data_IF_549833060192
#
_entry.id   IF_549833060192
#
_cell.length_a   1.000
_cell.length_b   1.000
_cell.length_c   1.000
_cell.angle_alpha   90.00
_cell.angle_beta   90.00
_cell.angle_gamma   90.00
#
_symmetry.space_group_name_H-M   'P 1'
#
loop_
_entity.id
_entity.type
_entity.pdbx_description
1 polymer ?
#
# COMPACT_ATOMS: atom_id res chain seq x y z
N UNK A 1 6.54 -0.89 5.78
CA UNK A 1 6.32 -0.84 7.09
C UNK A 1 5.04 -1.89 8.11
N UNK A 2 5.39 -2.56 8.45
CA UNK A 2 4.39 -3.42 9.16
C UNK A 2 4.48 -4.92 8.47
N UNK A 3 3.98 -6.00 8.18
CA UNK A 3 3.88 -6.96 7.64
C UNK A 3 2.54 -7.96 7.77
N UNK A 4 1.02 -7.34 7.98
CA UNK A 4 -0.27 -7.37 7.90
C UNK A 4 -0.75 -6.31 7.33
N UNK A 5 -2.58 -7.28 7.00
CA UNK A 5 -3.25 -6.22 6.34
C UNK A 5 -3.21 -4.71 7.68
N UNK A 6 -2.85 -3.49 6.86
CA UNK A 6 -3.17 -2.71 8.01
C UNK A 6 -2.46 -2.36 9.63
N UNK A 7 -1.84 -3.03 9.86
CA UNK A 7 -1.21 -3.45 10.91
C UNK A 7 0.04 -2.06 11.64
N UNK A 8 0.43 -1.50 10.31
CA UNK A 8 1.42 0.11 10.69
C UNK A 8 0.27 0.96 10.45
N UNK A 9 -1.44 0.61 10.25
CA UNK A 9 -1.79 2.30 10.57
C UNK A 9 -1.34 3.04 11.06
N UNK A 10 -1.15 2.57 12.82
CA UNK A 10 -0.94 3.27 13.76
C UNK A 10 0.42 3.82 13.79
N UNK A 11 1.25 3.28 13.32
CA UNK A 11 2.68 3.76 12.66
C UNK A 11 2.55 4.63 11.73
N UNK A 12 1.66 4.42 10.59
CA UNK A 12 1.91 5.63 9.31
C UNK A 12 1.25 6.93 9.93
N UNK A 13 0.04 6.85 10.55
CA UNK A 13 -0.37 7.79 11.32
C UNK A 13 0.72 8.65 12.14
N UNK A 14 1.07 8.37 13.23
CA UNK A 14 2.42 8.91 13.67
C UNK A 14 3.42 9.60 12.68
N UNK A 15 3.82 8.80 11.85
CA UNK A 15 5.06 9.22 10.93
C UNK A 15 4.15 10.60 9.54
N UNK A 16 2.97 9.89 9.47
CA UNK A 16 2.12 11.40 9.01
C UNK A 16 2.03 12.73 9.81
N UNK A 17 1.77 12.18 11.49
CA UNK A 17 1.79 13.90 12.45
C UNK A 17 3.19 14.63 12.02
N UNK A 18 4.15 13.98 11.78
CA UNK A 18 5.51 14.74 11.16
C UNK A 18 5.92 15.49 10.15
N UNK A 19 5.07 15.12 9.37
CA UNK A 19 5.25 15.43 7.53
C UNK A 19 3.87 16.44 7.11
N UNK A 20 4.54 17.38 5.93
CA UNK A 20 3.24 17.78 5.23
C UNK A 20 2.19 16.78 4.92
N UNK A 21 3.24 15.89 4.10
CA UNK A 21 2.47 14.40 3.70
C UNK A 21 3.47 13.27 4.08
N UNK A 22 2.38 12.24 3.69
CA UNK A 22 3.39 10.71 4.34
C UNK A 22 2.58 10.31 2.77
N UNK A 23 3.62 9.63 1.86
CA UNK A 23 3.37 8.69 0.76
C UNK A 23 3.60 7.17 1.51
N UNK A 24 2.53 6.40 0.73
CA UNK A 24 2.63 5.08 1.40
C UNK A 24 1.70 4.20 0.58
N UNK A 25 1.92 2.32 0.32
CA UNK A 25 0.96 1.95 -0.21
C UNK A 25 0.11 1.24 0.50
N UNK A 26 -1.07 0.66 -0.42
CA UNK A 26 -2.44 0.05 0.23
C UNK A 26 -2.15 -0.77 1.57
N UNK A 27 -1.04 -1.45 1.46
CA UNK A 27 -1.00 -2.53 2.45
C UNK A 27 -0.55 -2.22 3.95
N UNK A 28 0.37 -1.11 3.99
CA UNK A 28 0.21 -0.48 5.01
C UNK A 28 -0.77 -0.15 5.85
N UNK A 29 -2.21 0.64 5.48
CA UNK A 29 -3.07 1.06 5.68
C UNK A 29 -4.67 0.31 5.57
N UNK A 30 -4.63 -0.78 4.89
CA UNK A 30 -5.58 -1.71 4.40
C UNK A 30 -5.83 -2.50 5.48
N UNK A 31 -6.90 -3.02 5.96
CA UNK A 31 -7.12 -4.13 7.16
C UNK A 31 -8.92 -4.19 6.48
N UNK A 32 -8.79 -4.57 5.28
CA UNK A 32 -10.17 -5.32 4.59
C UNK A 32 -11.37 -4.03 5.02
N UNK A 33 -12.33 -4.49 5.95
CA UNK A 33 -13.58 -3.14 6.48
C UNK A 33 -12.75 -2.12 6.89
N UNK A 34 -11.57 -2.26 7.85
CA UNK A 34 -10.91 -1.30 8.64
C UNK A 34 -9.83 -0.59 7.75
N UNK A 35 -9.93 0.87 7.99
CA UNK A 35 -8.92 1.69 7.27
C UNK A 35 -9.14 3.11 8.51
N UNK A 36 -7.68 3.82 8.58
CA UNK A 36 -8.05 4.50 9.34
C UNK A 36 -6.75 5.84 8.73
N UNK A 37 -6.70 6.23 7.85
CA UNK A 37 -5.79 7.40 7.22
C UNK A 37 -5.96 8.53 8.00
N UNK A 38 -4.44 9.50 8.24
CA UNK A 38 -4.68 10.42 8.30
C UNK A 38 -4.87 11.50 7.15
N UNK A 39 -5.63 13.04 7.42
CA UNK A 39 -5.57 13.61 6.08
C UNK A 39 -4.24 13.60 4.81
N UNK A 40 -3.43 13.88 5.36
CA UNK A 40 -2.11 14.11 4.62
C UNK A 40 -1.34 12.75 4.35
N UNK A 41 -2.27 11.14 4.62
CA UNK A 41 -1.83 10.60 3.91
C UNK A 41 -2.30 10.28 2.28
N UNK A 42 -0.84 9.99 1.57
CA UNK A 42 -1.14 9.54 0.15
C UNK A 42 -0.81 8.43 0.34
N UNK A 43 -2.41 7.84 -0.64
CA UNK A 43 -2.17 6.42 -0.81
C UNK A 43 -2.01 6.05 -2.18
N UNK A 44 -1.05 5.30 -2.78
CA UNK A 44 -0.61 5.16 -3.79
C UNK A 44 -0.19 3.89 -3.85
N UNK A 45 -0.42 2.75 -4.75
CA UNK A 45 0.44 1.52 -4.98
C UNK A 45 1.91 1.94 -5.56
N UNK A 46 2.67 0.65 -4.98
CA UNK A 46 3.78 0.64 -4.88
C UNK A 46 4.59 1.02 -6.83
N UNK A 47 3.87 0.83 -7.72
CA UNK A 47 4.83 1.25 -9.01
C UNK A 47 4.88 2.39 -9.38
N UNK A 48 3.77 3.19 -8.52
CA UNK A 48 3.39 4.92 -9.31
C UNK A 48 4.17 5.56 -7.90
N UNK A 49 4.59 5.10 -6.40
CA UNK A 49 5.60 5.34 -5.82
C UNK A 49 7.26 4.68 -6.49
N UNK A 50 7.57 3.92 -6.88
CA UNK A 50 8.63 3.62 -7.63
C UNK A 50 8.87 5.02 -8.86
N UNK A 51 7.92 5.32 -9.62
CA UNK A 51 8.05 6.46 -10.76
C UNK A 51 7.86 7.50 -10.22
N UNK A 52 7.64 8.20 -9.32
CA UNK A 52 7.44 9.30 -8.21
C UNK A 52 9.13 9.34 -7.45
N UNK A 53 9.67 8.60 -7.14
CA UNK A 53 11.27 8.01 -6.54
C UNK A 53 12.21 8.38 -7.66
N UNK A 54 11.87 7.64 -8.93
CA UNK A 54 12.43 8.05 -9.86
C UNK A 54 12.54 9.43 -10.44
N UNK A 55 11.82 10.17 -10.35
CA UNK A 55 11.25 11.61 -10.72
C UNK A 55 10.66 11.36 -12.29
N UNK A 56 9.93 10.62 -12.26
CA UNK A 56 9.58 10.14 -13.40
C UNK A 56 8.16 10.92 -13.71
N UNK A 57 7.21 11.05 -12.93
CA UNK A 57 5.88 11.21 -12.73
C UNK A 57 5.83 12.19 -11.33
N UNK A 58 5.00 13.54 -10.92
CA UNK A 58 4.65 13.43 -9.94
C UNK A 58 2.84 13.72 -9.12
N UNK A 59 2.97 13.61 -8.23
CA UNK A 59 1.65 13.31 -7.44
C UNK A 59 0.78 14.68 -7.85
N UNK A 60 -0.01 14.16 -7.59
CA UNK A 60 -1.74 15.84 -8.08
C UNK A 60 -2.27 14.60 -7.00
N UNK A 61 -2.62 15.99 -6.31
CA UNK A 61 -4.23 15.07 -5.06
C UNK A 61 -4.92 15.97 -5.37
N UNK A 62 -6.13 14.72 -5.68
CA UNK A 62 -7.30 15.04 -5.88
C UNK A 62 -7.80 15.47 -5.13
N UNK A 63 -9.44 16.71 -4.77
CA UNK A 63 -10.12 16.11 -4.19
C UNK A 63 -11.38 15.62 -3.57
N UNK A 64 -11.39 14.64 -4.62
CA UNK A 64 -11.91 13.48 -4.91
C UNK A 64 -11.99 12.85 -6.16
N UNK A 65 -11.67 11.42 -6.06
CA UNK A 65 -11.62 10.37 -7.12
C UNK A 65 -12.80 9.93 -7.76
N UNK A 66 -13.41 9.68 -9.13
CA UNK A 66 -14.44 9.25 -9.57
C UNK A 66 -13.53 7.37 -9.68
N UNK A 67 -14.20 6.59 -8.90
CA UNK A 67 -13.93 5.07 -8.67
C UNK A 67 -14.88 4.49 -9.45
N UNK A 68 -14.05 3.46 -10.28
CA UNK A 68 -14.77 2.70 -11.44
C UNK A 68 -14.13 0.81 -10.19
N UNK A 69 -14.89 0.25 -10.22
CA UNK A 69 -14.79 -1.40 -9.96
C UNK A 69 -15.15 -2.13 -10.44
N UNK A 70 -13.92 -2.82 -11.30
CA UNK A 70 -13.93 -4.44 -11.72
C UNK A 70 -14.13 -5.43 -10.88
N UNK A 71 -15.41 -5.94 -10.70
CA UNK A 71 -15.89 -7.32 -9.84
C UNK A 71 -15.81 -8.56 -10.75
N UNK A 72 -14.51 -9.49 -10.16
CA UNK A 72 -14.63 -10.87 -11.19
C UNK A 72 -16.10 -11.73 -10.78
N UNK A 73 -16.63 -12.11 -12.14
CA UNK A 73 -17.47 -12.92 -11.96
C UNK A 73 -17.26 -14.30 -10.89
N UNK A 74 -18.30 -14.23 -9.97
CA UNK A 74 -18.40 -15.10 -8.77
C UNK A 74 -19.97 -15.15 -8.59
N UNK A 75 -20.50 -15.93 -7.56
CA UNK A 75 -21.31 -16.48 -7.14
C UNK A 75 -22.13 -14.97 -6.58
N UNK A 76 -23.37 -15.08 -6.93
CA UNK A 76 -24.80 -13.77 -6.89
C UNK A 76 -24.59 -13.63 -5.51
N UNK A 77 -24.40 -14.84 -4.41
CA UNK A 77 -24.07 -13.92 -2.86
C UNK A 77 -23.11 -13.02 -2.58
N UNK A 78 -22.12 -13.43 -2.99
CA UNK A 78 -20.98 -12.85 -3.28
C UNK A 78 -20.74 -11.66 -3.71
N UNK A 79 -21.38 -11.68 -4.75
CA UNK A 79 -21.66 -10.14 -5.53
C UNK A 79 -22.87 -9.54 -4.42
N UNK A 80 -23.76 -9.88 -4.32
CA UNK A 80 -24.66 -9.56 -3.04
C UNK A 80 -23.64 -8.10 -2.11
N UNK A 81 -22.47 -9.20 -1.40
CA UNK A 81 -22.16 -8.45 -0.04
C UNK A 81 -21.41 -7.45 -0.67
N UNK A 82 -21.01 -7.46 -2.06
CA UNK A 82 -19.87 -6.19 -2.54
C UNK A 82 -20.76 -5.13 -2.63
N UNK A 83 -21.99 -5.23 -3.29
CA UNK A 83 -22.84 -3.98 -3.55
C UNK A 83 -23.11 -4.05 -2.07
N UNK A 84 -23.61 -4.19 -1.32
CA UNK A 84 -23.63 -3.41 0.18
C UNK A 84 -22.15 -2.95 0.70
N UNK A 85 -21.24 -3.75 0.62
CA UNK A 85 -20.27 -2.69 0.60
C UNK A 85 -20.00 -1.53 -0.04
N UNK A 86 -19.91 -1.28 -1.04
CA UNK A 86 -20.24 -0.34 -2.16
C UNK A 86 -20.84 -0.01 -1.54
N UNK A 87 -22.32 0.13 -1.29
CA UNK A 87 -23.60 0.81 -0.79
C UNK A 87 -22.82 1.44 0.68
N UNK A 88 -22.47 0.92 1.15
CA UNK A 88 -22.07 1.51 2.78
C UNK A 88 -20.71 2.72 3.14
N UNK A 89 -19.73 2.47 1.73
CA UNK A 89 -18.69 3.31 1.20
C UNK A 89 -19.82 4.13 0.74
N UNK A 90 -20.82 4.58 -0.37
CA UNK A 90 -21.17 5.69 -0.29
C UNK A 90 -21.75 6.25 0.21
N UNK A 91 -22.32 6.11 1.61
CA UNK A 91 -23.75 6.26 2.51
C UNK A 91 -22.53 6.60 3.84
N UNK A 92 -21.27 5.99 3.87
CA UNK A 92 -20.57 6.58 4.90
C UNK A 92 -19.85 7.62 4.82
N UNK A 93 -18.73 7.41 3.68
CA UNK A 93 -17.89 7.91 3.12
C UNK A 93 -17.95 9.25 2.07
N UNK A 94 -19.70 9.01 1.90
CA UNK A 94 -19.44 9.71 0.51
C UNK A 94 -18.85 9.43 -0.48
N UNK A 95 -18.56 8.33 -1.02
CA UNK A 95 -17.51 7.87 -2.14
C UNK A 95 -17.75 7.96 -3.04
N UNK A 96 -17.18 8.77 -3.96
CA UNK A 96 -17.68 9.00 -5.82
C UNK A 96 -17.57 7.25 -6.59
N UNK A 97 -18.20 6.10 -6.73
CA UNK A 97 -18.73 5.01 -7.48
C UNK A 97 -19.42 4.95 -8.28
N UNK A 98 -18.77 4.69 -10.07
CA UNK A 98 -19.95 4.55 -10.96
C UNK A 98 -20.13 2.98 -11.07
N UNK A 99 -21.34 2.32 -11.39
CA UNK A 99 -21.88 1.26 -11.57
C UNK A 99 -20.57 0.35 -11.89
N UNK A 100 -20.54 -0.64 -11.20
CA UNK A 100 -19.28 -1.82 -10.87
C UNK A 100 -19.93 -2.24 -12.72
N UNK A 101 -18.22 -3.11 -13.32
CA UNK A 101 -18.33 -4.07 -14.37
C UNK A 101 -17.85 -5.16 -13.48
N UNK A 102 -19.19 -5.87 -13.49
CA UNK A 102 -18.91 -7.50 -13.37
C UNK A 102 -18.26 -8.28 -14.65
N UNK A 103 -17.24 -8.96 -14.68
CA UNK A 103 -16.89 -9.82 -15.55
C UNK A 103 -17.51 -11.04 -16.33
N UNK A 104 -17.61 -11.22 -17.41
CA UNK A 104 -18.07 -12.55 -17.70
C UNK A 104 -17.45 -13.50 -18.08
N UNK A 105 -16.12 -13.48 -17.52
CA UNK A 105 -14.84 -14.81 -17.56
C UNK A 105 -14.39 -14.42 -15.86
N UNK A 106 -13.94 -15.40 -15.31
CA UNK A 106 -12.65 -15.12 -14.23
C UNK A 106 -11.50 -14.90 -15.02
N UNK A 107 -10.87 -13.65 -13.98
CA UNK A 107 -9.21 -13.08 -14.37
C UNK A 107 -8.70 -14.36 -14.12
N UNK A 108 -8.48 -15.17 -12.57
CA UNK A 108 -8.13 -16.46 -12.41
C UNK A 108 -6.55 -15.40 -11.79
N UNK A 109 -6.49 -15.33 -10.60
CA UNK A 109 -5.58 -14.79 -9.84
C UNK A 109 -5.23 -15.85 -8.87
N UNK A 110 -3.85 -16.47 -9.26
CA UNK A 110 -3.15 -16.71 -8.19
C UNK A 110 -1.75 -16.67 -7.26
N UNK A 111 -1.77 -17.36 -5.96
CA UNK A 111 -0.40 -17.02 -5.31
C UNK A 111 0.54 -18.07 -5.65
N UNK A 112 1.69 -17.60 -5.26
CA UNK A 112 2.96 -18.38 -5.85
C UNK A 112 3.67 -17.67 -4.77
N UNK A 113 4.38 -18.88 -4.51
CA UNK A 113 5.73 -18.57 -3.50
C UNK A 113 6.97 -19.01 -4.37
N UNK A 114 7.94 -17.77 -4.40
CA UNK A 114 9.58 -17.87 -4.52
C UNK A 114 10.78 -19.04 -4.11
N UNK A 115 11.45 -18.94 -4.10
CA UNK A 115 12.71 -19.45 -3.72
C UNK A 115 13.14 -19.28 -2.65
N UNK A 116 12.70 -17.72 -2.44
CA UNK A 116 13.40 -16.76 -0.93
C UNK A 116 12.16 -16.97 -0.12
N UNK A 117 11.34 -17.69 -0.38
CA UNK A 117 10.17 -17.75 0.36
C UNK A 117 9.02 -16.25 0.45
N UNK A 118 9.57 -15.57 -0.47
CA UNK A 118 8.28 -14.51 -0.61
C UNK A 118 7.18 -14.59 -1.69
N UNK A 119 5.59 -13.92 -1.39
CA UNK A 119 4.72 -14.48 -1.64
C UNK A 119 4.78 -13.47 -2.99
N UNK A 120 4.36 -13.96 -4.86
CA UNK A 120 4.18 -13.27 -5.61
C UNK A 120 2.82 -13.66 -5.96
N UNK A 121 2.45 -13.13 -7.06
CA UNK A 121 1.07 -13.81 -8.02
C UNK A 121 1.18 -14.24 -9.08
N UNK A 122 0.22 -14.38 -10.20
CA UNK A 122 -0.24 -14.37 -11.36
C UNK A 122 -1.44 -13.86 -11.77
N UNK A 123 -1.59 -13.52 -12.69
CA UNK A 123 -3.00 -13.13 -13.67
C UNK A 123 -3.51 -13.97 -14.58
N UNK A 124 -3.74 -15.15 -15.09
CA UNK A 124 -4.03 -15.98 -16.34
C UNK A 124 -4.75 -14.90 -17.19
N UNK A 125 -5.68 -13.91 -17.07
CA UNK A 125 -6.43 -13.65 -18.11
C UNK A 125 -6.30 -11.93 -18.04
N UNK A 126 -5.07 -11.22 -18.15
CA UNK A 126 -5.02 -10.26 -18.15
C UNK A 126 -5.92 -9.21 -18.91
N UNK A 127 -6.50 -9.77 -20.05
CA UNK A 127 -7.41 -8.63 -21.13
C UNK A 127 -8.74 -8.83 -20.43
N UNK A 128 -8.93 -9.48 -19.34
CA UNK A 128 -10.30 -9.28 -19.08
C UNK A 128 -10.14 -8.27 -17.88
N UNK A 129 -9.27 -7.62 -17.32
CA UNK A 129 -8.99 -6.44 -16.30
C UNK A 129 -8.56 -5.44 -17.10
N UNK A 130 -8.20 -5.68 -18.96
CA UNK A 130 -8.35 -4.45 -19.41
C UNK A 130 -9.42 -3.95 -20.23
N UNK A 131 -10.01 -4.60 -20.34
CA UNK A 131 -11.49 -4.67 -21.52
C UNK A 131 -12.36 -3.63 -20.35
N UNK A 132 -12.34 -4.46 -19.22
CA UNK A 132 -13.29 -3.60 -17.94
C UNK A 132 -12.86 -2.40 -17.66
N UNK A 133 -11.30 -2.37 -17.80
CA UNK A 133 -10.93 -1.12 -17.15
C UNK A 133 -11.17 0.26 -18.00
N UNK A 134 -11.28 -0.22 -19.43
CA UNK A 134 -11.32 0.70 -20.28
C UNK A 134 -12.82 1.48 -20.64
N UNK A 135 -13.69 0.09 -20.11
CA UNK A 135 -14.90 0.28 -20.21
C UNK A 135 -15.24 1.65 -19.07
N UNK A 136 -14.84 1.45 -17.88
CA UNK A 136 -15.06 1.84 -16.35
C UNK A 136 -14.53 3.64 -17.16
N UNK A 137 -13.17 3.72 -17.84
CA UNK A 137 -12.44 5.07 -17.73
C UNK A 137 -13.18 5.46 -19.15
N UNK A 138 -14.03 5.00 -20.11
CA UNK A 138 -14.83 5.58 -20.24
C UNK A 138 -16.04 6.14 -20.21
N UNK A 139 -16.53 5.29 -19.56
CA UNK A 139 -17.53 6.16 -18.29
C UNK A 139 -17.31 6.96 -17.41
N UNK A 140 -16.00 7.63 -17.25
CA UNK A 140 -15.45 8.67 -16.55
C UNK A 140 -14.67 8.59 -15.12
N UNK A 141 -14.08 6.85 -15.18
CA UNK A 141 -13.86 6.42 -13.48
C UNK A 141 -12.15 6.95 -13.84
N UNK A 142 -11.45 7.58 -12.94
CA UNK A 142 -9.77 8.17 -12.98
C UNK A 142 -9.16 7.58 -11.86
N UNK A 143 -9.99 6.51 -11.31
CA UNK A 143 -9.30 5.60 -10.30
C UNK A 143 -10.12 4.16 -10.45
N UNK A 144 -9.42 2.83 -10.50
CA UNK A 144 -9.97 1.61 -10.57
C UNK A 144 -9.54 0.76 -9.39
N UNK A 145 -10.66 0.39 -8.53
CA UNK A 145 -10.77 -1.02 -7.64
C UNK A 145 -10.90 -2.17 -8.25
N UNK A 146 -10.03 -2.75 -8.27
CA UNK A 146 -10.52 -4.33 -8.52
C UNK A 146 -10.58 -5.27 -7.42
N UNK A 147 -11.62 -6.43 -7.60
CA UNK A 147 -12.23 -7.47 -6.75
C UNK A 147 -12.09 -8.76 -7.42
N UNK A 148 -11.19 -9.46 -6.76
CA UNK A 148 -10.97 -11.12 -7.82
C UNK A 148 -10.95 -11.97 -6.26
N UNK A 149 -11.27 -13.21 -7.10
CA UNK A 149 -11.32 -14.62 -6.02
C UNK A 149 -10.18 -15.46 -6.56
N UNK A 150 -8.68 -14.68 -5.59
CA UNK A 150 -7.64 -15.49 -5.39
C UNK A 150 -7.73 -16.77 -4.90
N UNK A 151 -7.01 -17.76 -6.54
CA UNK A 151 -7.16 -19.25 -6.27
C UNK A 151 -5.58 -19.66 -5.78
N UNK A 152 -6.25 -20.48 -5.24
CA UNK A 152 -4.51 -21.17 -4.71
C UNK A 152 -3.98 -21.42 -3.50
N UNK A 153 -4.80 -20.39 -2.67
CA UNK A 153 -4.33 -20.13 -1.71
C UNK A 153 -3.93 -21.36 -0.92
N UNK A 154 -2.31 -21.24 0.08
CA UNK A 154 -1.82 -22.30 0.38
C UNK A 154 -2.86 -22.26 1.75
N UNK A 155 -3.73 -22.90 2.43
CA UNK A 155 -4.33 -22.55 3.35
C UNK A 155 -4.00 -23.08 4.71
N UNK A 156 -2.68 -23.66 4.91
CA UNK A 156 -1.95 -24.36 6.03
C UNK A 156 -0.99 -22.97 6.26
N UNK A 157 -0.66 -22.41 5.07
CA UNK A 157 -0.13 -20.76 5.40
C UNK A 157 -1.09 -19.71 5.89
N UNK A 158 -2.40 -19.68 4.97
CA UNK A 158 -3.20 -18.26 5.85
C UNK A 158 -3.34 -19.18 7.22
N UNK A 159 -3.38 -19.95 7.50
CA UNK A 159 -3.84 -20.14 9.04
C UNK A 159 -2.36 -19.81 9.06
N UNK A 160 -1.04 -20.33 9.84
CA UNK A 160 0.10 -19.54 10.13
C UNK A 160 0.27 -18.18 9.96
N UNK A 161 -0.48 -17.25 9.26
CA UNK A 161 -0.49 -16.02 8.92
C UNK A 161 -1.62 -15.39 9.92
N UNK A 162 -2.51 -16.04 10.41
CA UNK A 162 -3.15 -15.57 11.32
C UNK A 162 -3.02 -16.00 12.77
N UNK A 163 -1.84 -17.23 12.95
CA UNK A 163 -0.94 -17.45 14.16
C UNK A 163 0.52 -15.69 14.50
N UNK A 164 0.22 -15.18 13.56
CA UNK A 164 1.37 -14.42 13.60
C UNK A 164 2.71 -14.71 12.97
N UNK A 165 2.63 -15.82 12.82
CA UNK A 165 3.94 -16.89 11.94
C UNK A 165 4.01 -16.46 10.82
N UNK A 166 3.69 -15.77 9.88
CA UNK A 166 3.41 -16.40 8.29
C UNK A 166 3.37 -14.55 7.86
N UNK A 167 4.11 -14.13 6.71
CA UNK A 167 3.16 -12.31 5.86
C UNK A 167 1.91 -13.34 5.23
N UNK A 168 0.88 -12.38 4.59
CA UNK A 168 -0.06 -12.53 3.96
C UNK A 168 0.57 -13.47 2.64
N UNK A 169 -0.18 -14.44 2.56
CA UNK A 169 -0.29 -15.24 0.91
C UNK A 169 -0.61 -14.22 -0.40
N UNK A 170 -1.43 -13.70 0.06
CA UNK A 170 -2.52 -12.70 -1.00
C UNK A 170 -2.02 -11.37 -1.46
N UNK A 171 -0.64 -10.84 -0.75
CA UNK A 171 -0.39 -9.48 -0.63
C UNK A 171 0.37 -9.50 -2.31
N UNK A 172 1.12 -10.65 -2.52
CA UNK A 172 1.79 -10.91 -3.65
C UNK A 172 1.06 -10.16 -5.15
N UNK A 173 -0.44 -11.17 -5.25
CA UNK A 173 -0.83 -11.03 -6.39
C UNK A 173 -1.79 -10.08 -6.19
N UNK A 174 -2.45 -9.21 -5.27
CA UNK A 174 -2.64 -7.75 -5.31
C UNK A 174 -1.51 -7.23 -5.52
N UNK A 175 -0.69 -6.71 -5.40
CA UNK A 175 0.03 -5.52 -5.94
C UNK A 175 0.94 -5.82 -7.21
N UNK A 176 0.52 -7.49 -8.04
CA UNK A 176 1.01 -7.96 -9.20
C UNK A 176 -0.54 -7.07 -10.49
N UNK A 177 -1.36 -7.16 -10.05
CA UNK A 177 -2.59 -6.80 -10.40
C UNK A 177 -2.83 -5.35 -10.64
N UNK A 178 -2.74 -5.03 -9.43
CA UNK A 178 -2.35 -2.97 -9.39
C UNK A 178 -1.30 -2.37 -10.00
N UNK A 179 0.06 -3.43 -10.14
CA UNK A 179 0.60 -3.02 -11.19
C UNK A 179 0.98 -2.87 -12.42
N UNK A 180 0.17 -3.90 -12.81
CA UNK A 180 -0.14 -4.00 -14.20
C UNK A 180 -1.35 -2.99 -14.87
N UNK A 181 -2.21 -2.80 -13.97
CA UNK A 181 -2.98 -1.92 -14.62
C UNK A 181 -2.60 -0.64 -14.08
N UNK A 182 -1.85 -0.08 -13.40
CA UNK A 182 -1.72 1.18 -13.23
C UNK A 182 -0.85 1.64 -14.96
N UNK A 183 0.59 0.39 -14.66
CA UNK A 183 1.34 0.76 -15.87
C UNK A 183 0.60 0.41 -17.07
N UNK A 184 0.05 0.40 -17.58
CA UNK A 184 -1.16 0.24 -18.62
C UNK A 184 -2.20 1.87 -18.76
N UNK A 185 -2.85 2.04 -17.82
CA UNK A 185 -3.44 2.69 -17.56
C UNK A 185 -3.00 4.10 -16.78
N UNK A 186 -1.91 4.46 -16.42
CA UNK A 186 -1.52 5.40 -15.58
C UNK A 186 -2.48 6.11 -14.72
N UNK A 187 -3.47 5.42 -14.16
CA UNK A 187 -4.19 6.24 -13.17
C UNK A 187 -4.19 4.65 -11.71
N UNK A 188 -4.79 5.39 -10.87
CA UNK A 188 -4.54 4.72 -9.66
C UNK A 188 -5.40 3.94 -9.56
N UNK A 189 -4.53 2.81 -9.27
CA UNK A 189 -5.55 1.33 -8.97
C UNK A 189 -4.55 0.83 -7.68
N UNK A 190 -5.84 0.08 -6.89
CA UNK A 190 -6.10 -0.57 -5.75
C UNK A 190 -7.17 -2.19 -6.15
N UNK A 191 -6.30 -3.24 -5.20
CA UNK A 191 -6.65 -4.51 -5.53
C UNK A 191 -7.13 -4.92 -3.97
N UNK A 192 -8.29 -5.60 -3.72
CA UNK A 192 -8.71 -6.48 -2.74
C UNK A 192 -9.03 -7.17 -3.37
N UNK A 193 -8.95 -8.48 -1.92
CA UNK A 193 -9.82 -10.04 -2.29
C UNK A 193 -11.17 -10.07 -2.28
N UNK A 194 -11.94 -10.63 -2.85
CA UNK A 194 -13.57 -10.64 -3.07
C UNK A 194 -14.03 -10.88 -1.44
N UNK A 195 -13.90 -12.15 -1.33
CA UNK A 195 -14.62 -12.61 -0.23
C UNK A 195 -12.91 -13.16 0.90
N UNK A 196 -13.08 -12.91 2.07
CA UNK A 196 -11.86 -13.11 3.17
C UNK A 196 -12.32 -14.58 3.50
N UNK A 197 -11.25 -15.59 3.00
CA UNK A 197 -11.64 -17.06 3.17
C UNK A 197 -11.24 -16.99 4.65
N UNK A 198 -12.64 -17.88 5.28
CA UNK A 198 -12.25 -17.84 6.75
C UNK A 198 -12.54 -19.54 7.34
N UNK A 199 -13.16 -20.76 6.28
CA UNK A 199 -12.85 -21.72 6.69
C UNK A 199 -11.10 -22.54 6.44
N UNK A 200 -10.17 -21.88 7.95
CA UNK A 200 -9.09 -22.57 7.99
C UNK A 200 -9.10 -23.61 9.13
N UNK A 201 -8.30 -24.38 9.31
CA UNK A 201 -7.62 -24.88 10.42
C UNK A 201 -6.56 -24.53 11.22
N UNK A 202 -7.57 -23.50 12.04
CA UNK A 202 -7.26 -22.47 13.25
C UNK A 202 -6.62 -23.66 14.34
N UNK A 203 -5.87 -23.63 14.99
CA UNK A 203 -5.63 -23.84 16.39
C UNK A 203 -6.24 -23.39 17.29
N UNK A 204 -6.77 -21.33 17.28
CA UNK A 204 -7.59 -20.80 18.28
C UNK A 204 -8.78 -20.20 17.50
N UNK A 205 -9.98 -19.98 17.71
CA UNK A 205 -11.06 -18.87 17.00
C UNK A 205 -10.19 -17.46 16.66
N UNK A 206 -9.60 -16.96 18.39
CA UNK A 206 -8.93 -15.42 18.26
C UNK A 206 -7.66 -15.66 17.63
N UNK A 207 -7.68 -14.86 16.57
CA UNK A 207 -6.15 -14.79 15.73
C UNK A 207 -5.46 -13.72 16.21
N UNK A 208 -4.21 -13.96 15.35
CA UNK A 208 -3.36 -12.51 16.05
C UNK A 208 -4.08 -11.08 16.02
N UNK A 209 -3.54 -10.06 16.87
CA UNK A 209 -4.38 -8.94 16.48
C UNK A 209 -3.58 -7.96 15.23
N UNK A 210 -2.44 -8.33 14.16
CA UNK A 210 -2.14 -7.80 13.53
C UNK A 210 -2.84 -8.47 12.02
N UNK A 211 -3.73 -9.62 12.14
CA UNK A 211 -4.57 -10.56 11.22
C UNK A 211 -6.32 -10.32 11.40
N UNK A 212 -6.29 -9.44 12.61
CA UNK A 212 -8.02 -9.65 13.38
C UNK A 212 -8.62 -8.83 12.36
N UNK A 213 -8.40 -7.62 11.93
CA UNK A 213 -9.12 -7.08 10.76
C UNK A 213 -9.46 -7.48 9.54
N UNK A 214 -8.35 -8.92 9.23
CA UNK A 214 -8.98 -9.52 7.92
C UNK A 214 -10.21 -10.23 8.44
N UNK A 215 -9.98 -10.66 9.35
CA UNK A 215 -10.70 -12.41 10.18
C UNK A 215 -12.00 -11.69 10.33
N UNK A 216 -12.22 -10.29 10.85
CA UNK A 216 -13.57 -9.82 11.00
C UNK A 216 -14.66 -9.10 10.08
N UNK A 217 -13.43 -9.25 9.32
CA UNK A 217 -13.88 -8.75 8.04
C UNK A 217 -14.65 -10.00 6.85
N UNK A 218 -16.19 -9.39 6.13
CA UNK A 218 -16.32 -10.46 5.11
C UNK A 218 -15.47 -10.45 3.94
N UNK A 219 -14.86 -9.25 3.17
CA UNK A 219 -14.28 -8.82 1.88
C UNK A 219 -13.40 -7.77 2.12
N UNK A 220 -12.26 -7.94 1.61
CA UNK A 220 -11.32 -7.01 1.32
C UNK A 220 -11.38 -5.66 0.72
N UNK A 221 -12.89 -5.30 0.01
CA UNK A 221 -13.32 -4.64 -0.81
C UNK A 221 -13.35 -2.67 -0.13
N UNK A 222 -13.86 -2.95 0.85
CA UNK A 222 -14.27 -1.46 1.55
C UNK A 222 -12.90 -0.77 1.67
N UNK A 223 -11.30 -0.70 2.17
CA UNK A 223 -10.41 0.24 2.61
C UNK A 223 -9.65 0.23 1.02
N UNK A 224 -10.29 -0.25 0.14
CA UNK A 224 -9.75 0.09 -1.45
C UNK A 224 -10.73 1.23 -1.76
N UNK A 225 -11.68 1.09 -1.83
CA UNK A 225 -12.66 1.99 -2.15
C UNK A 225 -12.39 3.69 -1.13
N UNK A 226 -12.00 3.27 -0.02
CA UNK A 226 -11.91 4.59 0.87
C UNK A 226 -10.75 4.92 0.73
N UNK A 227 -9.42 4.36 0.50
CA UNK A 227 -8.36 4.77 -0.36
C UNK A 227 -7.84 5.69 -1.49
N UNK A 228 -8.86 4.66 -1.97
CA UNK A 228 -9.06 5.20 -3.88
C UNK A 228 -9.53 6.69 -3.80
N UNK A 229 -10.76 7.28 -3.21
CA UNK A 229 -11.42 8.17 -3.07
C UNK A 229 -10.34 9.97 -3.08
N UNK A 230 -9.06 9.56 -2.46
CA UNK A 230 -7.86 10.69 -2.49
C UNK A 230 -6.49 9.91 -2.82
N UNK A 231 -6.32 8.83 -4.03
CA UNK A 231 -5.65 8.37 -4.01
C UNK A 231 -4.66 9.42 -4.93
N UNK A 232 -3.50 9.63 -5.62
CA UNK A 232 -2.88 10.47 -6.44
C UNK A 232 -3.07 10.55 -7.56
N UNK A 233 -3.46 11.50 -8.74
CA UNK A 233 -3.48 11.49 -9.80
C UNK A 233 -1.80 11.10 -10.31
N UNK A 234 -1.12 10.37 -11.13
CA UNK A 234 0.04 10.81 -11.99
C UNK A 234 0.31 11.56 -12.93
N UNK A 235 -1.02 11.70 -13.78
CA UNK A 235 -1.17 12.04 -14.77
C UNK A 235 -1.45 13.97 -14.40
N UNK A 236 -1.25 14.76 -15.26
CA UNK A 236 -1.55 16.46 -15.11
C UNK A 236 -2.88 16.24 -15.47
N UNK A 237 -3.76 16.81 -14.41
CA UNK A 237 -5.03 17.54 -15.18
C UNK A 237 -5.36 18.80 -15.69
N UNK A 238 -5.85 19.08 -16.56
CA UNK A 238 -6.09 20.62 -17.01
C UNK A 238 -6.37 21.78 -15.66
N UNK A 239 -7.24 20.61 -14.39
CA UNK A 239 -7.60 21.58 -13.80
C UNK A 239 -6.28 21.93 -12.04
N UNK A 240 -5.25 20.89 -12.29
CA UNK A 240 -4.92 20.39 -10.99
C UNK A 240 -4.29 22.55 -10.40
N UNK A 241 -4.67 22.04 -9.46
CA UNK A 241 -3.94 23.46 -8.85
C UNK A 241 -2.09 23.31 -8.32
N UNK A 242 -0.77 23.89 -9.15
CA UNK A 242 0.50 23.98 -8.34
C UNK A 242 0.40 23.22 -6.93
N UNK A 243 -0.44 23.78 -5.86
CA UNK A 243 -0.18 23.55 -4.36
C UNK A 243 -0.63 21.98 -4.11
N UNK A 244 -1.19 21.33 -5.00
CA UNK A 244 -1.33 19.88 -4.95
C UNK A 244 -0.68 19.13 -5.59
N UNK A 245 0.19 19.22 -6.06
CA UNK A 245 1.31 19.01 -7.01
C UNK A 245 2.52 18.63 -5.47
N UNK A 246 3.03 17.30 -5.19
CA UNK A 246 3.95 16.76 -4.63
C UNK A 246 4.94 16.37 -5.86
N UNK A 247 6.73 16.19 -5.79
CA UNK A 247 7.24 15.58 -6.29
C UNK A 247 8.42 15.28 -5.62
N UNK A 248 9.60 14.71 -6.60
CA UNK A 248 10.95 14.19 -5.59
C UNK A 248 11.55 15.17 -5.45
N UNK A 249 11.11 16.39 -5.49
CA UNK A 249 12.40 17.68 -4.54
C UNK A 249 11.51 18.00 -3.42
N UNK A 250 10.21 17.10 -2.63
CA UNK A 250 9.69 17.38 -1.53
C UNK A 250 10.37 16.22 -0.32
N UNK A 251 10.65 15.42 -1.39
CA UNK A 251 10.83 13.98 -0.39
C UNK A 251 12.19 14.52 1.47
N UNK A 252 11.47 14.21 2.50
CA UNK A 252 12.38 14.38 3.37
C UNK A 252 13.46 13.57 3.82
N UNK A 253 13.06 12.23 3.79
CA UNK A 253 13.21 10.70 3.87
C UNK A 253 12.53 10.14 3.59
N UNK A 254 13.30 8.45 3.23
CA UNK A 254 12.27 7.08 3.35
C UNK A 254 12.29 6.57 4.55
N UNK A 255 11.41 5.79 5.07
CA UNK A 255 11.76 5.06 6.19
C UNK A 255 11.06 3.60 5.76
N UNK A 256 11.70 2.85 5.70
CA UNK A 256 11.70 1.66 6.12
C UNK A 256 12.50 0.52 6.97
N UNK A 257 12.11 -1.31 6.97
CA UNK A 257 12.90 -1.95 7.92
C UNK A 257 14.12 -1.97 7.43
N UNK A 258 15.11 -2.09 8.43
CA UNK A 258 16.63 -2.10 8.21
C UNK A 258 16.81 -3.38 7.29
N UNK A 259 16.00 -4.39 7.02
CA UNK A 259 16.20 -5.77 6.81
C UNK A 259 15.70 -5.70 5.10
N UNK A 260 15.18 -4.28 4.46
CA UNK A 260 14.02 -4.46 3.26
C UNK A 260 15.22 -3.04 2.47
N UNK A 261 16.64 -3.03 2.30
CA UNK A 261 17.10 -2.04 1.72
C UNK A 261 17.40 -2.09 0.10
N UNK A 262 16.42 -2.56 -0.59
CA UNK A 262 16.82 -3.33 -1.92
C UNK A 262 15.54 -2.91 -3.06
N UNK A 263 14.63 -2.09 -2.16
CA UNK A 263 13.55 -1.20 -3.44
C UNK A 263 13.62 -0.23 -4.05
N UNK A 264 13.59 0.25 -5.47
CA UNK A 264 13.42 1.17 -6.09
C UNK A 264 13.59 2.49 -5.12
N UNK A 265 12.34 2.84 -4.59
CA UNK A 265 12.59 3.93 -3.21
C UNK A 265 13.93 4.55 -2.96
N UNK A 266 14.40 3.18 -2.00
CA UNK A 266 15.84 3.32 -1.57
C UNK A 266 16.92 3.40 -2.80
N UNK A 267 17.09 2.91 -3.49
CA UNK A 267 18.21 2.97 -4.52
C UNK A 267 18.16 4.13 -5.34
N UNK A 268 16.92 4.82 -4.89
CA UNK A 268 16.34 6.31 -6.01
C UNK A 268 16.99 7.55 -4.70
N UNK A 269 16.51 7.22 -3.43
CA UNK A 269 17.12 8.03 -2.23
C UNK A 269 18.80 8.17 -1.98
N UNK A 270 19.41 6.87 -2.04
CA UNK A 270 20.68 7.36 -2.37
C UNK A 270 21.08 8.37 -3.63
N UNK A 271 20.37 8.09 -4.91
CA UNK A 271 20.82 8.99 -5.91
C UNK A 271 20.68 10.44 -5.33
N UNK A 272 19.61 10.64 -4.67
CA UNK A 272 19.01 12.30 -4.67
C UNK A 272 19.71 12.67 -3.47
N UNK A 273 20.45 11.50 -2.28
CA UNK A 273 21.04 12.19 -0.86
C UNK A 273 20.28 12.51 -0.41
N UNK A 274 18.87 11.57 -0.52
CA UNK A 274 17.60 11.55 0.34
C UNK A 274 17.79 10.84 1.54
N UNK A 275 17.99 10.94 2.88
CA UNK A 275 18.00 10.24 3.87
C UNK A 275 17.01 9.22 3.78
N UNK A 276 17.55 8.00 4.38
CA UNK A 276 16.84 6.41 4.27
C UNK A 276 16.81 5.96 5.81
N UNK A 277 15.38 6.02 7.16
CA UNK A 277 15.39 6.07 8.03
C UNK A 277 15.28 4.43 8.03
N UNK A 278 16.00 3.62 8.13
CA UNK A 278 16.32 2.24 8.46
C UNK A 278 15.93 1.60 10.48
N UNK A 279 14.79 1.45 10.06
CA UNK A 279 13.91 0.49 12.03
C UNK A 279 14.26 -0.96 11.91
N UNK A 280 15.24 -1.34 12.61
CA UNK A 280 15.76 -2.12 13.10
C UNK A 280 14.68 -2.88 13.68
N UNK A 281 13.61 -2.47 14.70
CA UNK A 281 12.67 -3.63 15.11
C UNK A 281 11.68 -4.28 14.55
N UNK A 282 11.13 -3.80 12.97
CA UNK A 282 10.54 -4.47 12.36
C UNK A 282 11.41 -5.31 11.07
N UNK A 283 11.44 -6.95 11.43
CA UNK A 283 11.75 -7.59 10.81
C UNK A 283 11.70 -8.59 9.45
N UNK A 284 12.19 -8.70 8.48
CA UNK A 284 11.55 -8.86 7.35
C UNK A 284 12.30 -10.50 6.54
N UNK A 285 11.42 -11.21 6.23
CA UNK A 285 11.86 -12.08 5.46
C UNK A 285 13.24 -11.53 3.96
N UNK A 286 13.50 -11.06 3.87
CA UNK A 286 14.19 -10.56 2.84
C UNK A 286 15.98 -10.24 2.94
N UNK A 287 15.98 -10.18 4.28
CA UNK A 287 17.56 -10.16 5.11
C UNK A 287 18.39 -9.12 3.76
N UNK A 288 18.12 -7.96 3.73
CA UNK A 288 18.65 -6.79 2.63
C UNK A 288 19.02 -5.28 3.52
N UNK A 289 20.06 -5.77 4.29
CA UNK A 289 21.21 -4.81 4.90
C UNK A 289 21.98 -3.75 4.24
N UNK A 290 22.15 -2.81 5.27
CA UNK A 290 22.55 -1.82 4.52
C UNK A 290 24.15 -1.91 4.10
N UNK A 291 25.02 -2.88 4.89
CA UNK A 291 26.03 -3.84 4.71
C UNK A 291 26.03 -4.54 3.34
N UNK A 292 24.79 -4.94 2.61
CA UNK A 292 25.17 -5.36 1.73
C UNK A 292 25.05 -5.48 0.57
N UNK A 293 23.85 -3.68 0.57
CA UNK A 293 24.33 -2.87 -0.50
C UNK A 293 25.09 -1.66 -0.88
N UNK A 294 25.22 -1.48 0.07
CA UNK A 294 26.82 -0.52 0.39
C UNK A 294 25.88 0.96 0.30
N UNK A 295 24.74 1.17 0.85
CA UNK A 295 24.21 2.56 1.65
C UNK A 295 25.00 3.44 1.74
N UNK A 296 24.96 4.78 1.87
CA UNK A 296 25.45 5.57 2.44
C UNK A 296 24.93 6.87 3.44
N UNK A 297 23.54 6.89 2.86
CA UNK A 297 22.67 7.34 3.72
C UNK A 297 21.43 7.01 4.52
N UNK A 298 21.75 6.01 5.36
CA UNK A 298 20.87 5.06 6.13
C UNK A 298 20.98 6.06 7.63
N UNK A 299 20.35 6.11 7.92
CA UNK A 299 20.60 6.42 9.44
C UNK A 299 19.51 5.32 10.02
N UNK A 300 20.38 4.01 11.45
CA UNK A 300 19.39 3.51 11.71
C UNK A 300 18.80 3.62 13.02
N UNK A 301 17.81 3.58 13.28
CA UNK A 301 16.63 3.39 14.10
C UNK A 301 16.28 2.43 14.91
N UNK A 302 16.49 2.29 16.51
CA UNK A 302 15.22 1.31 16.64
C UNK A 302 13.88 1.23 16.25
N UNK A 303 13.25 2.07 16.33
CA UNK A 303 11.63 2.09 16.35
C UNK A 303 11.29 3.14 15.55
N UNK A 304 9.74 2.79 14.95
CA UNK A 304 9.17 3.75 14.51
C UNK A 304 9.00 5.31 14.97
N UNK A 305 8.85 5.33 16.61
CA UNK A 305 9.17 6.22 17.38
C UNK A 305 9.93 6.62 17.24
N UNK A 306 11.09 6.38 17.45
CA UNK A 306 12.42 7.03 16.98
C UNK A 306 12.75 7.50 15.29
N UNK A 307 12.21 7.03 14.85
CA UNK A 307 11.90 7.46 13.28
C UNK A 307 11.28 9.04 13.25
N UNK A 308 9.98 8.46 13.73
CA UNK A 308 9.27 10.11 14.02
C UNK A 308 10.13 11.46 14.51
N UNK A 309 11.00 10.63 15.88
CA UNK A 309 11.69 11.76 16.13
C UNK A 309 12.67 12.63 15.49
N UNK A 310 13.43 11.58 14.28
CA UNK A 310 14.59 11.96 13.68
C UNK A 310 13.76 12.82 12.10
N UNK A 311 12.41 12.75 11.82
CA UNK A 311 11.78 13.64 10.96
C UNK A 311 11.40 14.41 11.64
N UNK A 312 11.16 14.48 12.53
CA UNK A 312 10.83 16.10 13.41
C UNK A 312 12.51 16.55 13.27
N UNK A 313 13.30 15.98 14.08
CA UNK A 313 14.56 16.90 13.44
C UNK A 313 14.91 17.43 12.18
N UNK A 314 15.07 16.52 11.10
CA UNK A 314 15.22 16.81 10.02
C UNK A 314 13.94 18.47 9.25
N UNK A 315 12.61 18.04 9.74
CA UNK A 315 11.95 18.98 8.72
C UNK A 315 12.27 20.25 9.70
N UNK A 316 12.62 20.57 10.88
CA UNK A 316 12.77 21.66 11.97
C UNK A 316 14.63 21.92 11.39
N UNK A 317 14.90 21.69 10.75
CA UNK A 317 16.89 21.89 10.28
C UNK A 317 17.74 21.71 11.53
N UNK A 318 17.45 20.99 12.34
CA UNK A 318 17.82 20.41 13.27
C UNK A 318 19.23 19.00 13.05
N UNK A 319 20.00 19.50 13.65
CA UNK A 319 21.29 18.57 13.09
C UNK A 319 21.23 17.55 13.78
N UNK A 320 21.33 16.32 13.82
CA UNK A 320 21.37 14.98 14.35
C UNK A 320 22.45 14.74 15.68
N UNK A 321 23.46 15.01 15.13
CA UNK A 321 24.60 15.18 16.24
C UNK A 321 24.16 16.20 17.22
N UNK A 322 23.97 17.53 17.07
CA UNK A 322 23.62 17.98 18.19
C UNK A 322 22.11 17.66 19.15
N UNK A 323 21.59 16.05 19.01
CA UNK A 323 20.59 15.61 20.08
C UNK A 323 21.60 14.62 20.54
N UNK A 324 22.79 14.13 20.29
CA UNK A 324 23.71 13.06 21.26
C UNK A 324 24.32 13.88 21.96
N UNK A 325 24.21 12.70 23.04
CA UNK A 325 25.23 13.19 24.62
C UNK A 325 26.37 12.17 24.63
N UNK A 326 27.31 12.29 25.15
CA UNK A 326 28.24 13.98 24.46
C UNK A 326 28.08 14.46 23.27
N UNK A 327 28.00 15.97 22.94
CA UNK A 327 28.03 16.65 22.05
C UNK A 327 29.66 16.54 21.94
N UNK A 328 29.97 16.72 20.54
CA UNK A 328 31.49 16.69 20.30
C UNK A 328 31.99 18.16 20.14
N UNK A 329 32.73 18.74 21.17
CA UNK A 329 33.48 20.04 20.71
C UNK A 329 34.41 20.40 19.70
N UNK A 330 34.03 21.14 18.95
CA UNK A 330 34.72 21.40 17.85
C UNK A 330 36.08 22.08 18.46
N UNK A 331 36.95 21.44 17.82
CA UNK A 331 38.53 22.59 18.23
C UNK A 331 39.35 23.13 17.09
N UNK A 332 39.70 23.94 16.73
CA UNK A 332 40.87 24.78 16.01
C UNK A 332 41.85 24.06 15.66
#
# INVERSE_FOLDING_TARGET
>A
MGGYAGDATPTANLLASTVDYLITNPNTVNASNFINLQKNVVYAEGHSIDLFCQGMVNFNLPYSNTIGLIIEKSEDWKIDILFNVINAIRAIYGGNIIDPVITDEPIYSRCIQNEVGAFVGTVDNPDVLFNASKELIQRGANAIAVTTNVQDLPSEMYAKHFRGEYPNPVGGVEAIISHLMMKKFQIPVAHAPLINIKDLDLVNNIVDARGAGEMASTSGLACVLVGLQKAPQIKVQPNNRIADIININNVLAVVIPATCLGGVPILQAQKYQIPVIAVRENHTILDVSQSKIQLNNVIEVNSYAEAAGIILAIKNGIHLESLSRPLVTLKP
#
